data_IF_693441479029
#
_entry.id   IF_693441479029
#
_cell.length_a   1.000
_cell.length_b   1.000
_cell.length_c   1.000
_cell.angle_alpha   90.00
_cell.angle_beta   90.00
_cell.angle_gamma   90.00
#
_symmetry.space_group_name_H-M   'P 1'
#
loop_
_entity.id
_entity.type
_entity.pdbx_description
1 polymer ?
#
# COMPACT_ATOMS: atom_id res chain seq x y z
N UNK A 1 -11.49 10.98 -5.33
CA UNK A 1 -11.66 10.53 -3.38
C UNK A 1 -10.08 10.75 -3.33
N UNK A 2 -9.52 11.26 -1.98
CA UNK A 2 -8.02 11.22 -1.49
C UNK A 2 -8.05 9.99 -0.99
N UNK A 3 -7.27 8.75 -1.45
CA UNK A 3 -6.56 8.15 -0.38
C UNK A 3 -5.13 7.90 0.32
N UNK A 4 -5.44 8.04 1.86
CA UNK A 4 -4.10 8.42 2.55
C UNK A 4 -3.36 6.63 2.76
N UNK A 5 -2.42 6.45 2.28
CA UNK A 5 -1.30 5.88 2.26
C UNK A 5 -0.69 5.40 3.29
N UNK A 6 -0.54 4.58 4.58
CA UNK A 6 0.05 4.59 5.39
C UNK A 6 0.84 2.84 5.81
N UNK A 7 1.81 3.19 6.50
CA UNK A 7 2.32 1.52 7.12
C UNK A 7 2.53 1.70 8.38
N UNK A 8 2.80 0.40 9.01
CA UNK A 8 3.94 0.07 10.25
C UNK A 8 4.91 0.50 10.47
N UNK A 9 5.83 1.22 10.87
CA UNK A 9 7.16 1.25 10.84
C UNK A 9 7.88 0.33 11.78
N UNK A 10 6.96 -0.42 12.60
CA UNK A 10 7.78 -1.16 13.53
C UNK A 10 9.00 -1.91 13.25
N UNK A 11 10.05 -1.93 13.80
CA UNK A 11 10.98 -3.23 13.92
C UNK A 11 10.26 -4.37 14.42
N UNK A 12 10.63 -5.70 13.10
CA UNK A 12 10.06 -6.83 13.24
C UNK A 12 11.43 -7.61 14.02
N UNK A 13 10.63 -8.70 14.54
CA UNK A 13 11.78 -9.13 15.55
C UNK A 13 11.68 -10.89 15.15
N UNK A 14 12.50 -11.12 14.96
CA UNK A 14 12.89 -12.78 14.65
C UNK A 14 13.44 -13.27 15.73
N UNK A 15 13.52 -14.41 16.03
CA UNK A 15 14.48 -15.29 17.10
C UNK A 15 14.24 -16.69 16.51
N UNK A 16 15.83 -17.42 16.03
CA UNK A 16 16.08 -18.38 15.73
C UNK A 16 16.97 -19.21 15.93
N UNK A 17 17.23 -20.05 16.07
CA UNK A 17 18.42 -21.37 16.55
C UNK A 17 19.03 -21.20 14.68
N UNK A 18 20.61 -21.11 15.12
CA UNK A 18 21.22 -21.35 13.90
C UNK A 18 22.82 -22.63 14.33
N UNK A 19 22.88 -23.36 13.73
CA UNK A 19 23.71 -24.71 14.03
C UNK A 19 23.72 -25.09 15.98
N UNK A 20 22.63 -24.80 16.43
CA UNK A 20 22.17 -25.01 17.88
C UNK A 20 22.27 -23.63 19.01
N UNK A 21 22.87 -22.21 18.04
CA UNK A 21 23.31 -21.06 18.55
C UNK A 21 21.36 -20.61 18.44
N UNK A 22 21.06 -19.83 19.58
CA UNK A 22 20.10 -18.42 19.61
C UNK A 22 20.66 -17.29 18.57
N UNK A 23 20.05 -16.79 17.92
CA UNK A 23 20.15 -15.84 16.94
C UNK A 23 18.70 -15.03 16.46
N UNK A 24 19.30 -13.87 17.57
CA UNK A 24 18.26 -13.01 17.10
C UNK A 24 17.77 -11.84 15.90
N UNK A 25 17.32 -11.84 14.89
CA UNK A 25 16.82 -10.91 13.84
C UNK A 25 16.67 -9.65 14.52
N UNK A 26 16.54 -8.55 13.97
CA UNK A 26 15.55 -7.47 14.06
C UNK A 26 15.78 -7.00 12.66
N UNK A 27 14.86 -6.50 11.65
CA UNK A 27 14.80 -6.54 10.49
C UNK A 27 13.82 -4.29 10.74
N UNK A 28 14.64 -3.29 10.43
CA UNK A 28 13.81 -2.00 10.11
C UNK A 28 13.74 -1.67 8.78
N UNK A 29 12.65 -1.13 8.67
CA UNK A 29 12.12 -0.68 7.58
C UNK A 29 12.74 0.98 7.50
N UNK A 30 13.09 0.92 6.36
CA UNK A 30 13.90 2.19 5.99
C UNK A 30 13.35 2.82 4.11
N UNK A 31 12.46 1.93 3.50
CA UNK A 31 11.76 2.55 2.62
C UNK A 31 10.75 2.01 2.13
N UNK A 32 9.55 2.95 1.65
CA UNK A 32 8.05 2.28 1.31
C UNK A 32 7.77 2.29 -0.19
N UNK A 33 7.66 1.47 -1.02
CA UNK A 33 7.03 1.49 -2.78
C UNK A 33 5.66 1.20 -2.84
N UNK A 34 5.36 2.51 -2.90
CA UNK A 34 3.57 1.75 -3.25
C UNK A 34 3.49 2.01 -4.52
N UNK A 35 3.05 0.73 -5.22
CA UNK A 35 2.43 0.53 -6.81
C UNK A 35 0.67 0.77 -6.23
N UNK A 36 -0.15 1.04 -7.13
CA UNK A 36 -1.32 1.69 -6.94
C UNK A 36 -2.30 0.96 -7.72
N UNK A 37 -1.54 0.04 -8.60
CA UNK A 37 -2.60 -0.74 -9.68
C UNK A 37 -3.13 0.02 -11.00
N UNK A 38 -3.41 1.33 -11.02
CA UNK A 38 -2.92 2.00 -11.99
C UNK A 38 -1.61 2.36 -12.88
N UNK A 39 -0.81 1.58 -12.05
CA UNK A 39 0.43 2.22 -12.67
C UNK A 39 1.28 2.88 -12.13
N UNK A 40 0.70 4.14 -11.71
CA UNK A 40 1.08 4.86 -10.40
C UNK A 40 1.83 4.77 -9.29
N UNK A 41 3.01 5.00 -8.72
CA UNK A 41 4.04 4.73 -7.63
C UNK A 41 4.67 5.46 -6.88
N UNK A 42 4.85 5.45 -5.55
CA UNK A 42 5.26 6.16 -5.09
C UNK A 42 6.22 5.70 -3.68
N UNK A 43 7.29 6.03 -3.87
CA UNK A 43 7.99 6.11 -3.02
C UNK A 43 8.72 6.95 -2.13
N UNK A 44 8.40 6.61 -1.03
CA UNK A 44 8.88 7.23 0.60
C UNK A 44 10.15 6.39 1.53
N UNK A 45 10.66 7.06 2.57
CA UNK A 45 10.96 6.90 3.41
C UNK A 45 10.41 7.10 4.88
N UNK A 46 9.07 7.59 5.00
CA UNK A 46 8.17 7.84 5.51
C UNK A 46 7.19 7.09 5.34
N UNK A 47 6.96 5.93 6.56
CA UNK A 47 5.32 5.36 6.68
C UNK A 47 4.29 5.63 6.41
N UNK A 48 4.19 7.02 6.30
CA UNK A 48 2.86 7.68 6.06
C UNK A 48 2.16 7.83 7.52
N UNK A 49 0.87 8.33 8.05
CA UNK A 49 0.27 8.75 8.82
C UNK A 49 -0.95 8.59 8.20
N UNK A 50 -2.30 7.84 9.25
CA UNK A 50 -3.40 7.93 8.92
C UNK A 50 -4.07 8.95 8.91
N UNK A 51 -5.18 9.12 8.02
CA UNK A 51 -6.41 10.57 8.07
C UNK A 51 -6.19 10.89 9.23
N UNK A 52 -6.20 12.32 9.35
CA UNK A 52 -6.72 13.27 8.43
C UNK A 52 -4.84 13.69 7.39
N UNK A 53 -3.72 13.26 7.85
CA UNK A 53 -2.57 13.39 7.13
C UNK A 53 -2.35 13.12 5.73
N UNK A 54 -2.44 13.61 4.87
CA UNK A 54 -2.26 13.47 3.57
C UNK A 54 -0.81 13.12 3.23
N UNK A 55 0.41 12.98 4.14
CA UNK A 55 1.67 13.34 3.14
C UNK A 55 1.76 12.13 2.34
N UNK A 56 1.21 10.76 2.65
CA UNK A 56 1.55 9.65 1.23
C UNK A 56 0.12 9.45 1.13
N UNK A 57 -0.17 10.20 -0.32
CA UNK A 57 -2.21 10.58 -0.85
C UNK A 57 -1.72 9.99 -2.44
N UNK A 58 -3.34 9.53 -2.68
CA UNK A 58 -2.99 8.95 -4.32
C UNK A 58 -4.53 9.09 -4.36
N UNK A 59 -5.10 9.43 -5.87
CA UNK A 59 -6.32 9.49 -6.69
C UNK A 59 -6.40 9.14 -7.77
N UNK A 60 -7.26 8.53 -7.68
CA UNK A 60 -7.48 8.09 -9.27
C UNK A 60 -8.76 8.48 -10.33
N UNK A 61 -8.26 8.84 -11.34
CA UNK A 61 -8.74 9.49 -12.99
C UNK A 61 -9.35 8.59 -13.28
N UNK A 62 -10.00 7.28 -12.79
CA UNK A 62 -10.85 6.26 -14.09
C UNK A 62 -11.30 5.81 -12.76
N UNK A 63 -12.43 5.18 -12.66
CA UNK A 63 -13.63 4.65 -12.28
C UNK A 63 -12.61 3.03 -12.43
N UNK A 64 -13.06 2.26 -11.26
CA UNK A 64 -12.75 0.31 -11.29
C UNK A 64 -12.39 0.17 -10.00
N UNK A 65 -11.62 -0.95 -10.09
CA UNK A 65 -10.81 -1.88 -9.05
C UNK A 65 -9.73 -1.70 -9.24
N UNK A 66 -8.92 -1.58 -8.30
CA UNK A 66 -7.26 -1.27 -8.20
C UNK A 66 -6.72 -1.98 -6.95
N UNK A 67 -5.57 -2.55 -7.30
CA UNK A 67 -4.67 -3.58 -5.79
C UNK A 67 -3.59 -2.77 -5.82
N UNK A 68 -3.24 -2.14 -4.43
CA UNK A 68 -2.32 -1.44 -3.88
C UNK A 68 -1.75 -2.51 -3.53
N UNK A 69 -0.53 -2.30 -3.34
CA UNK A 69 0.42 -3.30 -2.99
C UNK A 69 1.47 -2.18 -2.18
N UNK A 70 2.34 -3.08 -1.31
CA UNK A 70 3.38 -2.12 -0.76
C UNK A 70 4.49 -2.82 -0.78
N UNK A 71 5.70 -2.66 -1.58
CA UNK A 71 6.97 -2.99 -1.04
C UNK A 71 7.75 -2.41 0.00
N UNK A 72 8.25 -2.62 0.89
CA UNK A 72 8.76 -2.94 2.29
C UNK A 72 10.16 -2.51 2.20
N UNK A 73 11.37 -2.00 2.02
CA UNK A 73 13.09 -2.27 2.17
C UNK A 73 13.25 -2.17 3.62
N UNK A 74 13.83 -3.10 4.28
CA UNK A 74 14.59 -3.51 5.57
C UNK A 74 15.75 -3.56 5.22
N UNK A 75 16.38 -3.20 6.36
CA UNK A 75 18.03 -3.27 7.04
C UNK A 75 17.97 -4.39 7.80
N UNK A 76 18.78 -4.84 8.23
CA UNK A 76 18.74 -6.21 9.25
C UNK A 76 20.15 -5.71 9.88
N UNK A 77 19.89 -5.88 11.23
CA UNK A 77 20.59 -6.66 12.51
C UNK A 77 20.46 -7.82 13.05
N UNK A 78 21.54 -8.44 13.84
CA UNK A 78 21.67 -9.96 14.46
C UNK A 78 22.41 -9.78 15.26
N UNK A 79 22.07 -10.74 16.71
CA UNK A 79 22.84 -10.68 17.60
C UNK A 79 22.78 -12.03 18.61
N UNK A 80 24.13 -12.36 18.16
CA UNK A 80 24.33 -14.23 18.76
C UNK A 80 24.20 -14.31 20.39
N UNK A 81 24.06 -14.81 20.51
CA UNK A 81 23.88 -15.94 22.05
C UNK A 81 23.68 -14.71 22.88
N UNK A 82 22.64 -13.98 22.71
CA UNK A 82 22.43 -12.57 23.41
C UNK A 82 23.62 -11.23 23.75
N UNK A 83 24.75 -11.54 22.63
CA UNK A 83 25.55 -10.68 22.44
C UNK A 83 24.89 -9.42 22.02
N UNK A 84 26.36 -8.60 21.30
CA UNK A 84 25.97 -7.35 20.97
C UNK A 84 24.82 -6.97 19.17
N UNK A 85 24.58 -6.22 19.12
CA UNK A 85 23.92 -6.00 17.71
C UNK A 85 24.72 -5.91 16.58
N UNK A 86 24.80 -7.11 15.28
CA UNK A 86 25.47 -6.52 14.62
C UNK A 86 25.00 -6.14 12.84
N UNK A 87 25.14 -5.46 12.28
CA UNK A 87 24.55 -4.97 11.47
C UNK A 87 25.07 -5.94 10.05
N UNK A 88 23.36 -6.30 9.35
CA UNK A 88 23.85 -7.01 8.19
C UNK A 88 23.76 -6.60 7.08
N UNK A 89 24.82 -6.47 6.31
CA UNK A 89 25.34 -5.93 5.32
C UNK A 89 23.84 -6.46 4.05
N UNK A 90 23.46 -5.42 3.26
CA UNK A 90 22.30 -5.57 2.14
C UNK A 90 21.08 -5.10 2.62
N UNK A 91 20.16 -5.26 2.29
CA UNK A 91 18.69 -4.94 2.47
C UNK A 91 17.65 -6.49 1.84
N UNK A 92 16.65 -6.36 2.58
CA UNK A 92 15.28 -7.60 2.36
C UNK A 92 14.81 -6.60 1.81
N UNK A 93 13.90 -6.88 1.03
CA UNK A 93 12.03 -6.29 0.42
C UNK A 93 11.43 -7.83 0.35
N UNK A 94 10.22 -6.88 0.93
CA UNK A 94 9.16 -7.45 1.65
C UNK A 94 7.96 -6.92 0.73
N UNK A 95 6.95 -7.54 0.38
CA UNK A 95 5.73 -7.26 -0.29
C UNK A 95 4.28 -7.70 0.21
N UNK A 96 3.80 -6.53 0.03
CA UNK A 96 2.62 -7.50 1.22
C UNK A 96 1.42 -7.87 0.22
N UNK A 97 0.62 -8.18 1.10
CA UNK A 97 -0.71 -8.70 0.45
C UNK A 97 -1.37 -7.49 -0.89
N UNK A 98 -2.06 -7.69 -1.82
CA UNK A 98 -2.96 -6.64 -1.92
C UNK A 98 -4.14 -6.12 -1.50
N UNK A 99 -4.44 -4.28 -1.27
CA UNK A 99 -5.34 -4.26 -0.92
C UNK A 99 -6.30 -3.75 -2.00
N UNK A 100 -7.51 -4.15 -2.07
CA UNK A 100 -7.82 -3.90 -3.23
C UNK A 100 -8.92 -2.34 -2.29
N UNK A 101 -8.68 -1.80 -3.93
CA UNK A 101 -9.67 -0.68 -3.79
C UNK A 101 -11.03 -0.08 -4.95
N UNK A 102 -12.11 0.16 -5.04
CA UNK A 102 -13.20 0.95 -5.96
C UNK A 102 -12.99 2.48 -6.15
N UNK A 103 -12.45 2.88 -7.35
CA UNK A 103 -12.60 3.52 -7.27
C UNK A 103 -13.98 4.45 -8.28
N UNK A 104 -14.80 4.93 -7.55
CA UNK A 104 -15.94 5.40 -8.12
C UNK A 104 -16.23 6.83 -8.66
N UNK A 105 -16.85 7.21 -9.76
CA UNK A 105 -17.25 8.75 -10.23
C UNK A 105 -18.06 9.08 -10.60
N UNK A 106 -18.53 10.36 -9.88
CA UNK A 106 -19.90 10.95 -9.55
C UNK A 106 -20.01 12.13 -10.87
N UNK A 107 -20.99 12.24 -11.31
CA UNK A 107 -21.22 13.12 -12.57
C UNK A 107 -22.80 13.48 -11.47
N UNK A 108 -22.65 14.91 -11.22
CA UNK A 108 -23.98 15.64 -10.93
C UNK A 108 -24.63 15.99 -11.80
N UNK A 109 -25.55 15.45 -11.95
CA UNK A 109 -26.86 16.06 -12.64
C UNK A 109 -28.41 16.69 -12.07
N UNK A 110 -28.85 17.22 -12.90
CA UNK A 110 -30.13 17.84 -12.22
C UNK A 110 -31.32 17.13 -12.76
N UNK A 111 -31.62 15.79 -11.54
CA UNK A 111 -32.90 15.44 -11.64
C UNK A 111 -33.82 15.68 -11.09
N UNK A 112 -35.11 15.42 -11.26
CA UNK A 112 -36.29 15.21 -10.51
C UNK A 112 -36.00 14.37 -9.10
N UNK A 113 -35.83 15.13 -7.92
CA UNK A 113 -36.00 14.64 -6.74
C UNK A 113 -36.56 13.21 -6.12
N UNK A 114 -37.66 12.97 -6.93
CA UNK A 114 -38.23 12.10 -6.65
C UNK A 114 -37.85 10.81 -7.16
N UNK A 115 -37.38 10.63 -7.80
CA UNK A 115 -36.38 9.31 -9.04
C UNK A 115 -35.19 8.88 -8.34
N UNK A 116 -35.35 7.59 -7.33
CA UNK A 116 -33.92 7.34 -6.32
C UNK A 116 -33.07 6.82 -7.47
N UNK A 117 -32.11 6.48 -6.97
CA UNK A 117 -31.06 5.97 -7.50
C UNK A 117 -31.08 4.74 -7.88
N UNK A 118 -31.38 4.27 -8.90
CA UNK A 118 -31.45 2.70 -9.26
C UNK A 118 -29.78 1.96 -8.97
N UNK A 119 -29.61 1.47 -7.19
CA UNK A 119 -28.45 0.60 -7.16
C UNK A 119 -28.18 -0.74 -7.75
N UNK A 120 -29.61 -1.30 -8.51
CA UNK A 120 -29.14 -2.57 -8.87
C UNK A 120 -28.74 -2.69 -10.51
N UNK A 121 -28.66 -1.40 -11.02
CA UNK A 121 -28.24 -0.69 -12.57
C UNK A 121 -27.12 -0.33 -12.13
N UNK A 122 -26.53 0.26 -11.19
CA UNK A 122 -25.33 1.11 -10.86
C UNK A 122 -24.74 0.92 -9.00
N UNK A 123 -24.51 -0.43 -8.71
CA UNK A 123 -24.33 -0.29 -7.47
C UNK A 123 -23.04 0.66 -7.82
N UNK A 124 -22.68 1.15 -5.46
CA UNK A 124 -21.86 1.98 -5.22
C UNK A 124 -20.53 0.95 -5.17
N UNK A 125 -20.28 -0.09 -5.18
CA UNK A 125 -19.57 -0.82 -5.28
C UNK A 125 -19.68 -1.99 -5.99
N UNK A 126 -19.58 -2.32 -7.45
CA UNK A 126 -19.47 -3.57 -7.75
C UNK A 126 -18.60 -4.65 -7.66
N UNK A 127 -19.17 -6.02 -7.76
CA UNK A 127 -18.48 -7.43 -7.51
C UNK A 127 -17.30 -7.05 -8.56
N UNK A 128 -16.08 -7.94 -8.39
CA UNK A 128 -15.00 -7.43 -8.99
C UNK A 128 -14.95 -8.49 -9.83
N UNK A 129 -15.30 -8.03 -11.23
CA UNK A 129 -14.80 -8.68 -12.10
C UNK A 129 -14.17 -8.25 -13.37
N UNK A 130 -13.65 -9.12 -14.63
CA UNK A 130 -12.98 -8.27 -15.64
C UNK A 130 -13.34 -7.18 -16.31
N UNK A 131 -14.73 -7.04 -16.56
CA UNK A 131 -15.21 -5.50 -16.77
C UNK A 131 -15.44 -4.44 -15.34
N UNK A 132 -15.32 -4.88 -14.77
CA UNK A 132 -14.91 -3.73 -13.46
C UNK A 132 -13.94 -3.47 -12.96
N UNK A 133 -12.24 -3.94 -13.67
CA UNK A 133 -11.24 -3.88 -13.53
C UNK A 133 -11.23 -2.29 -13.97
N UNK A 134 -10.06 -1.45 -13.01
CA UNK A 134 -9.72 -0.31 -13.52
C UNK A 134 -8.55 -0.42 -14.44
N UNK A 135 -8.71 0.38 -15.42
CA UNK A 135 -7.46 0.80 -16.68
C UNK A 135 -6.54 1.30 -15.71
N UNK A 136 -5.33 0.97 -16.82
CA UNK A 136 -3.84 1.95 -16.16
C UNK A 136 -4.08 3.42 -16.23
N UNK A 137 -3.53 4.52 -16.09
CA UNK A 137 -3.70 5.76 -16.13
C UNK A 137 -2.36 5.94 -17.33
N UNK A 138 -3.31 6.71 -18.00
CA UNK A 138 -1.98 6.84 -19.45
C UNK A 138 -0.82 7.84 -19.12
N UNK A 139 -1.36 8.36 -17.62
CA UNK A 139 -0.28 9.55 -17.58
C UNK A 139 0.52 8.93 -16.49
N UNK A 140 0.71 7.68 -16.42
CA UNK A 140 1.56 7.00 -14.72
C UNK A 140 2.95 7.58 -14.66
N UNK A 141 2.80 7.99 -13.27
CA UNK A 141 3.97 8.84 -12.74
C UNK A 141 4.60 8.10 -11.28
N UNK A 142 5.79 8.31 -11.57
CA UNK A 142 6.64 7.62 -10.60
C UNK A 142 6.87 8.91 -9.77
N UNK A 143 6.01 8.77 -8.48
CA UNK A 143 6.57 10.24 -7.01
C UNK A 143 7.31 10.00 -5.88
N UNK A 144 8.45 10.28 -5.66
CA UNK A 144 9.31 10.36 -4.79
C UNK A 144 9.02 11.76 -3.49
N UNK A 145 8.76 11.06 -2.51
CA UNK A 145 8.29 11.88 -1.44
C UNK A 145 9.06 11.88 -0.47
#
# INVERSE_FOLDING_TARGET
MVNVLYADPEPQLLNTELLGTPVAIRATPVSYHWDLGDGNTITTTNPGKPFPSEVVSSAYGQEGWYDITLTTTFSGQFSVAGGGWQDIDGTIEVISDPVPVFAKSLESRLVDGDVPVDESEDPWIPERAPDTEGPPDPDATHRKI
#
